data_IF_829854926598
#
_entry.id   IF_829854926598
#
_cell.length_a   1.000
_cell.length_b   1.000
_cell.length_c   1.000
_cell.angle_alpha   90.00
_cell.angle_beta   90.00
_cell.angle_gamma   90.00
#
_symmetry.space_group_name_H-M   'P 1'
#
loop_
_entity.id
_entity.type
_entity.pdbx_description
1 polymer ?
#
# COMPACT_ATOMS: atom_id res chain seq x y z
N UNK A 1 -21.53 -11.39 0.77
CA UNK A 1 -20.86 -10.62 1.91
C UNK A 1 -21.21 -9.05 2.36
N UNK A 2 -21.14 -8.75 3.14
CA UNK A 2 -21.08 -7.89 3.78
C UNK A 2 -20.42 -6.44 3.82
N UNK A 3 -20.56 -5.34 3.16
CA UNK A 3 -19.62 -4.49 2.45
C UNK A 3 -19.27 -3.97 4.23
N UNK A 4 -17.90 -4.27 4.59
CA UNK A 4 -17.29 -3.66 5.93
C UNK A 4 -16.73 -2.97 5.57
N UNK A 5 -16.95 -1.52 5.60
CA UNK A 5 -16.33 -0.30 5.90
C UNK A 5 -15.91 -0.03 7.16
N UNK A 6 -15.38 -0.89 8.07
CA UNK A 6 -14.73 -1.02 9.34
C UNK A 6 -12.96 -0.60 8.69
N UNK A 7 -12.61 -1.10 7.71
CA UNK A 7 -11.28 -1.65 7.55
C UNK A 7 -10.60 -0.07 6.80
N UNK A 8 -11.64 0.61 6.97
CA UNK A 8 -10.93 2.05 6.50
C UNK A 8 -10.88 3.52 7.42
N UNK A 9 -10.20 4.08 7.67
CA UNK A 9 -10.13 5.42 8.32
C UNK A 9 -11.27 6.18 8.26
N UNK A 10 -11.70 6.71 9.23
CA UNK A 10 -12.88 7.77 8.79
C UNK A 10 -12.44 9.22 7.51
N UNK A 11 -10.73 9.11 7.99
CA UNK A 11 -10.53 10.36 6.21
C UNK A 11 -10.59 9.88 5.71
N UNK A 12 -10.18 8.11 4.91
CA UNK A 12 -10.21 7.84 4.00
C UNK A 12 -11.69 7.82 3.50
N UNK A 13 -12.78 7.57 4.29
CA UNK A 13 -13.86 7.77 4.22
C UNK A 13 -14.33 9.00 3.82
N UNK A 14 -13.95 10.45 4.25
CA UNK A 14 -14.72 11.34 4.00
C UNK A 14 -14.17 11.74 2.57
N UNK A 15 -12.79 11.58 2.60
CA UNK A 15 -12.14 12.22 1.44
C UNK A 15 -12.55 11.14 0.04
N UNK A 16 -12.92 10.20 -0.18
CA UNK A 16 -13.47 9.37 -1.10
C UNK A 16 -15.11 9.87 -1.29
N UNK A 17 -15.82 10.38 -0.58
CA UNK A 17 -16.82 11.10 -0.74
C UNK A 17 -17.06 12.31 -1.61
N UNK A 18 -15.88 13.45 -0.68
CA UNK A 18 -15.45 14.39 -1.16
C UNK A 18 -15.02 14.26 -2.78
N UNK A 19 -13.98 13.28 -2.90
CA UNK A 19 -14.19 12.85 -4.88
C UNK A 19 -15.03 12.59 -5.47
N UNK A 20 -16.08 12.08 -5.31
CA UNK A 20 -16.96 11.17 -5.42
C UNK A 20 -18.26 12.30 -5.51
N UNK A 21 -18.69 12.57 -4.54
CA UNK A 21 -19.77 13.50 -4.34
C UNK A 21 -20.53 13.99 -5.65
N UNK A 22 -20.08 14.42 -6.68
CA UNK A 22 -20.38 15.07 -7.83
C UNK A 22 -20.62 14.04 -8.53
N UNK A 23 -19.87 12.58 -8.66
CA UNK A 23 -19.55 11.69 -9.43
C UNK A 23 -20.20 10.36 -8.89
N UNK A 24 -21.48 10.88 -8.10
CA UNK A 24 -22.58 9.59 -7.24
C UNK A 24 -23.56 8.36 -8.49
N UNK A 25 -22.78 8.69 -9.42
CA UNK A 25 -23.42 7.84 -10.92
C UNK A 25 -22.19 6.86 -10.90
N UNK A 26 -21.98 6.25 -9.66
CA UNK A 26 -20.90 4.76 -9.40
C UNK A 26 -21.72 3.70 -9.85
N UNK A 27 -21.59 3.67 -11.69
CA UNK A 27 -21.91 1.96 -12.42
C UNK A 27 -21.33 0.81 -10.97
N UNK A 28 -20.11 1.16 -10.52
CA UNK A 28 -19.83 -0.23 -9.82
C UNK A 28 -20.30 0.33 -7.90
N UNK A 29 -20.15 -0.49 -7.28
CA UNK A 29 -20.37 -0.70 -5.94
C UNK A 29 -19.02 0.62 -5.26
N UNK A 30 -19.68 1.43 -4.30
CA UNK A 30 -18.47 2.27 -4.00
C UNK A 30 -17.29 1.85 -2.65
N UNK A 31 -17.64 0.41 -2.07
CA UNK A 31 -16.53 -0.47 -2.03
C UNK A 31 -15.55 -1.02 -2.40
N UNK A 32 -16.14 -1.27 -3.38
CA UNK A 32 -15.24 -1.98 -4.36
C UNK A 32 -14.47 -0.85 -5.08
N UNK A 33 -14.91 -0.08 -5.41
CA UNK A 33 -14.01 1.52 -5.83
C UNK A 33 -12.90 1.52 -4.56
N UNK A 34 -13.62 1.90 -3.40
CA UNK A 34 -12.82 2.09 -1.98
C UNK A 34 -11.46 1.17 -2.01
N UNK A 35 -11.47 -0.03 -2.64
CA UNK A 35 -10.97 -1.02 -2.14
C UNK A 35 -9.68 -1.26 -3.11
N UNK A 36 -10.17 -0.88 -4.25
CA UNK A 36 -9.45 -0.68 -5.45
C UNK A 36 -8.60 0.13 -5.17
N UNK A 37 -8.80 1.31 -5.27
CA UNK A 37 -7.74 2.59 -5.09
C UNK A 37 -6.73 2.40 -3.89
N UNK A 38 -7.00 1.66 -2.77
CA UNK A 38 -6.30 0.92 -1.57
C UNK A 38 -5.24 0.15 -2.23
N UNK A 39 -5.88 -1.05 -2.73
CA UNK A 39 -4.79 -1.90 -3.56
C UNK A 39 -4.02 -0.77 -4.35
N UNK A 40 -4.16 -0.59 -5.11
CA UNK A 40 -3.44 0.91 -5.74
C UNK A 40 -2.23 1.88 -4.76
N UNK A 41 -3.00 2.32 -4.29
CA UNK A 41 -1.96 3.09 -3.09
C UNK A 41 -0.77 1.64 -2.28
N UNK A 42 -1.52 0.76 -2.06
CA UNK A 42 -0.54 -0.23 -1.35
C UNK A 42 0.51 -0.68 -2.82
N UNK A 43 0.09 -0.44 -3.43
CA UNK A 43 0.59 -1.42 -4.78
C UNK A 43 2.19 -0.60 -4.84
N UNK A 44 1.38 0.78 -5.48
CA UNK A 44 2.19 2.36 -5.05
C UNK A 44 3.87 2.13 -3.89
N UNK A 45 3.26 2.00 -2.55
CA UNK A 45 4.49 2.11 -1.81
C UNK A 45 5.14 1.42 -1.80
N UNK A 46 5.02 -0.06 -2.28
CA UNK A 46 5.34 -1.49 -2.35
C UNK A 46 6.50 -1.21 -3.52
N UNK A 47 6.02 -0.53 -4.84
CA UNK A 47 7.27 -0.40 -5.83
C UNK A 47 8.01 0.89 -5.25
N UNK A 48 7.37 1.90 -4.47
CA UNK A 48 8.84 2.78 -4.25
C UNK A 48 9.38 2.30 -3.07
N UNK A 49 9.24 1.16 -1.98
CA UNK A 49 10.37 0.29 -1.07
C UNK A 49 11.02 -0.61 -1.86
N UNK A 50 10.80 -1.23 -3.22
CA UNK A 50 11.26 -2.13 -4.01
C UNK A 50 12.73 -0.60 -4.19
N UNK A 51 12.39 0.07 -4.94
CA UNK A 51 13.27 1.38 -5.48
C UNK A 51 14.13 1.89 -4.51
N UNK A 52 13.88 1.70 -2.93
CA UNK A 52 14.40 2.14 -1.98
C UNK A 52 15.63 0.93 -1.62
N UNK A 53 15.12 0.08 -2.15
CA UNK A 53 15.98 -1.58 -1.77
C UNK A 53 17.07 -1.81 -3.09
N UNK A 54 16.95 -1.11 -4.02
CA UNK A 54 17.83 -0.79 -5.24
C UNK A 54 19.15 0.40 -4.94
N UNK A 55 18.44 1.68 -4.52
CA UNK A 55 19.19 2.24 -3.93
C UNK A 55 19.95 1.95 -3.03
N UNK A 56 19.90 1.15 -1.69
CA UNK A 56 20.92 0.86 -0.69
C UNK A 56 21.46 -0.23 -1.42
N UNK A 57 21.53 -1.01 -2.10
CA UNK A 57 22.43 -1.74 -2.62
C UNK A 57 23.50 -1.17 -3.55
N UNK A 58 22.80 -0.15 -4.14
CA UNK A 58 23.84 0.87 -5.19
C UNK A 58 24.44 1.95 -3.77
N UNK A 59 24.30 2.08 -3.04
CA UNK A 59 25.45 2.82 -2.13
C UNK A 59 26.10 1.86 -1.20
N UNK A 60 25.74 0.61 -1.07
CA UNK A 60 26.49 -0.37 -0.50
C UNK A 60 27.46 -0.68 -1.22
N UNK A 61 27.49 -1.10 -2.68
CA UNK A 61 28.47 -1.36 -3.75
C UNK A 61 29.67 0.15 -3.50
N UNK A 62 29.25 1.14 -3.59
CA UNK A 62 29.83 2.22 -3.43
C UNK A 62 30.87 2.14 -2.08
N UNK A 63 30.53 2.38 -1.06
CA UNK A 63 31.79 2.10 0.63
C UNK A 63 31.13 0.85 1.36
N UNK A 64 31.37 0.16 1.19
CA UNK A 64 31.46 -1.72 1.94
C UNK A 64 31.53 -1.38 3.31
N UNK A 65 32.37 0.10 4.12
CA UNK A 65 32.45 0.26 5.80
C UNK A 65 31.32 0.60 6.18
N UNK A 66 29.86 1.24 5.11
CA UNK A 66 28.80 1.61 5.71
C UNK A 66 27.99 0.61 6.05
N UNK A 67 28.39 -0.77 6.08
CA UNK A 67 27.31 -2.32 5.81
C UNK A 67 26.49 -2.39 7.01
N UNK A 68 27.02 -2.24 7.88
CA UNK A 68 26.14 -1.70 9.16
C UNK A 68 25.14 -1.39 9.06
N UNK A 69 25.36 -0.15 9.12
CA UNK A 69 23.96 1.19 8.45
C UNK A 69 22.90 0.85 7.63
N UNK A 70 23.54 -0.17 6.53
CA UNK A 70 22.48 -0.68 5.15
C UNK A 70 21.94 -1.68 5.70
N UNK A 71 22.52 -2.51 6.49
CA UNK A 71 21.63 -4.03 7.08
C UNK A 71 20.54 -3.11 7.98
N UNK A 72 20.65 -2.14 8.70
CA UNK A 72 19.64 -1.74 9.53
C UNK A 72 18.58 -1.06 8.74
N UNK A 73 18.85 -0.25 7.61
CA UNK A 73 17.75 0.17 6.75
C UNK A 73 16.84 -0.95 5.88
N UNK A 74 17.95 -1.87 5.55
CA UNK A 74 17.28 -3.05 4.18
C UNK A 74 16.28 -3.51 5.48
N UNK A 75 16.65 -4.08 6.84
CA UNK A 75 15.86 -4.65 7.74
C UNK A 75 14.75 -3.74 8.09
N UNK A 76 14.21 -2.71 8.28
CA UNK A 76 13.13 -1.31 8.40
C UNK A 76 11.97 -1.77 6.91
N UNK A 77 13.49 -1.60 5.54
CA UNK A 77 12.50 -1.54 4.48
C UNK A 77 11.63 -2.98 4.15
N UNK A 78 12.30 -4.04 4.73
CA UNK A 78 11.93 -5.73 4.54
C UNK A 78 10.60 -5.76 6.00
N UNK A 79 10.56 -5.14 6.91
CA UNK A 79 9.27 -4.92 7.37
C UNK A 79 8.43 -4.31 7.21
N UNK A 80 8.61 -3.16 6.39
CA UNK A 80 7.55 -2.57 5.76
C UNK A 80 6.95 -3.09 4.25
N UNK A 81 7.60 -4.00 3.60
CA UNK A 81 7.18 -4.96 2.71
C UNK A 81 6.58 -5.74 2.82
N UNK A 82 7.31 -6.67 4.28
CA UNK A 82 5.98 -7.42 4.83
C UNK A 82 4.25 -6.74 5.05
N UNK A 83 4.57 -6.07 5.88
CA UNK A 83 3.22 -5.21 5.98
C UNK A 83 2.43 -4.35 5.44
N UNK A 84 2.99 -3.88 4.13
CA UNK A 84 2.48 -3.36 2.84
C UNK A 84 1.91 -5.39 2.06
N UNK A 85 2.45 -5.64 2.19
CA UNK A 85 1.80 -6.79 1.43
C UNK A 85 0.90 -7.79 2.23
N UNK A 86 0.96 -7.86 3.49
CA UNK A 86 -0.47 -7.83 3.97
C UNK A 86 -1.54 -7.36 4.05
N UNK A 87 -1.10 -6.26 4.54
CA UNK A 87 -1.94 -5.23 4.35
C UNK A 87 -2.95 -5.19 2.48
N UNK A 88 -2.19 -5.68 1.41
CA UNK A 88 -2.27 -5.77 0.15
C UNK A 88 -3.04 -7.28 -0.02
N UNK A 89 -3.01 -8.38 0.49
CA UNK A 89 -3.33 -9.63 0.48
C UNK A 89 -5.27 -9.30 0.83
N UNK A 90 -4.67 -8.46 2.43
CA UNK A 90 -6.11 -8.21 2.80
C UNK A 90 -7.51 -7.98 2.36
N UNK A 91 -7.03 -6.48 1.35
CA UNK A 91 -7.93 -5.96 0.25
C UNK A 91 -7.93 -6.55 -1.24
N UNK A 92 -7.08 -7.50 -1.40
CA UNK A 92 -7.16 -7.98 -2.66
C UNK A 92 -8.59 -9.27 -2.07
N UNK A 93 -8.55 -9.88 -1.03
CA UNK A 93 -9.42 -10.59 -0.99
C UNK A 93 -10.50 -10.19 -0.46
N UNK A 94 -10.87 -8.96 -0.22
CA UNK A 94 -12.35 -8.06 0.10
C UNK A 94 -12.50 -7.48 -1.70
N UNK A 95 -11.67 -7.74 -2.36
CA UNK A 95 -11.98 -7.70 -4.13
C UNK A 95 -12.53 -8.76 -4.66
N UNK A 96 -11.80 -10.01 -4.44
CA UNK A 96 -12.12 -10.74 -5.45
C UNK A 96 -12.19 -12.36 -4.89
N UNK A 97 -12.32 -12.40 -3.38
CA UNK A 97 -12.54 -13.42 -2.50
C UNK A 97 -11.92 -14.53 -2.67
N UNK A 98 -10.30 -14.34 -2.80
CA UNK A 98 -9.36 -15.46 -2.83
C UNK A 98 -8.63 -15.27 -1.23
#
# INVERSE_FOLDING_TARGET
>A
MKNDYSVFSKEELVQFLEQYEDKFKCWQNPFYVLCRDKVNNIMQKINENIKRYGEITQEVKKDISLKDRFLEKFNENCKEYDELHEELYKFRKLLYGE
#
